data_IF_148007224948
#
_entry.id   IF_148007224948
#
_cell.length_a   1.000
_cell.length_b   1.000
_cell.length_c   1.000
_cell.angle_alpha   90.00
_cell.angle_beta   90.00
_cell.angle_gamma   90.00
#
_symmetry.space_group_name_H-M   'P 1'
#
loop_
_entity.id
_entity.type
_entity.pdbx_description
1 polymer ?
#
# COMPACT_ATOMS: atom_id res chain seq x y z
N UNK A 1 -19.35 8.91 -6.94
CA UNK A 1 -18.39 9.57 -5.60
C UNK A 1 -17.17 8.66 -6.08
N UNK A 2 -16.38 9.41 -6.79
CA UNK A 2 -14.50 8.78 -6.33
C UNK A 2 -14.42 9.00 -5.49
N UNK A 3 -13.81 8.03 -4.47
CA UNK A 3 -13.26 8.12 -3.20
C UNK A 3 -11.91 8.52 -3.69
N UNK A 4 -11.44 9.91 -3.79
CA UNK A 4 -10.08 10.26 -3.50
C UNK A 4 -9.36 9.55 -3.20
N UNK A 5 -8.02 9.70 -4.05
CA UNK A 5 -6.69 8.60 -4.48
C UNK A 5 -6.04 8.59 -2.76
N UNK A 6 -7.01 8.91 -1.44
CA UNK A 6 -5.84 8.91 -0.35
C UNK A 6 -4.55 7.88 0.12
N UNK A 7 -3.40 8.55 0.23
CA UNK A 7 -2.44 7.67 0.94
C UNK A 7 -3.03 7.57 3.08
N UNK A 8 -2.99 7.06 3.13
CA UNK A 8 -2.88 6.88 4.31
C UNK A 8 -1.45 6.56 5.06
N UNK A 9 -1.57 6.95 6.08
CA UNK A 9 -0.05 7.11 7.29
C UNK A 9 -0.17 6.79 8.66
N UNK A 10 0.61 5.05 8.93
CA UNK A 10 0.81 4.98 10.50
C UNK A 10 2.03 4.99 10.60
N UNK A 11 2.37 5.55 11.96
CA UNK A 11 3.32 5.49 12.93
C UNK A 11 3.03 4.10 13.59
N UNK A 12 4.29 3.80 13.65
CA UNK A 12 4.61 2.50 14.55
C UNK A 12 5.63 2.71 15.61
N UNK A 13 5.71 2.02 16.45
CA UNK A 13 6.98 1.73 17.89
C UNK A 13 7.94 1.69 17.22
N UNK A 14 8.97 1.96 17.53
CA UNK A 14 10.51 1.88 17.20
C UNK A 14 10.36 0.44 16.48
N UNK A 15 11.37 0.27 15.51
CA UNK A 15 11.83 -0.57 14.92
C UNK A 15 12.90 -0.99 15.27
N UNK A 16 13.43 -2.24 15.30
CA UNK A 16 15.17 -3.08 15.08
C UNK A 16 15.10 -3.34 14.07
N UNK A 17 16.21 -2.98 13.14
CA UNK A 17 16.75 -3.33 11.83
C UNK A 17 17.60 -4.49 11.61
N UNK A 18 17.75 -5.62 10.83
CA UNK A 18 18.62 -6.60 10.67
C UNK A 18 19.96 -6.38 10.99
N UNK A 19 20.28 -5.35 10.70
CA UNK A 19 21.34 -4.78 11.16
C UNK A 19 21.83 -4.24 12.01
N UNK A 20 20.49 -4.60 13.51
CA UNK A 20 20.73 -4.14 14.80
C UNK A 20 20.93 -2.57 14.96
N UNK A 21 20.23 -1.40 14.06
CA UNK A 21 20.32 -0.16 14.11
C UNK A 21 18.85 -0.39 14.94
N UNK A 22 18.20 0.94 15.29
CA UNK A 22 17.35 1.31 15.59
C UNK A 22 16.35 2.30 14.83
N UNK A 23 15.39 1.94 14.07
CA UNK A 23 14.86 3.05 13.41
C UNK A 23 13.49 3.81 14.35
N UNK A 24 13.79 4.86 14.84
CA UNK A 24 12.71 5.31 15.90
C UNK A 24 11.30 5.52 15.23
N UNK A 25 9.98 4.90 15.47
CA UNK A 25 8.83 5.53 15.52
C UNK A 25 8.76 5.22 13.73
N UNK A 26 8.53 4.40 13.22
CA UNK A 26 8.70 4.73 11.61
C UNK A 26 7.39 4.72 10.80
N UNK A 27 7.41 5.74 10.22
CA UNK A 27 6.10 6.14 9.37
C UNK A 27 5.57 4.98 7.85
N UNK A 28 4.77 4.54 8.08
CA UNK A 28 4.61 3.72 6.70
C UNK A 28 3.28 4.57 5.72
N UNK A 29 3.53 4.70 4.70
CA UNK A 29 2.38 5.57 3.97
C UNK A 29 1.96 4.39 3.10
N UNK A 30 0.41 4.42 2.99
CA UNK A 30 -0.04 2.97 2.35
C UNK A 30 -1.43 3.75 1.83
N UNK A 31 -1.60 2.74 0.64
CA UNK A 31 -2.98 2.46 0.42
C UNK A 31 -4.05 1.35 0.11
N UNK A 32 -5.20 1.29 0.52
CA UNK A 32 -6.03 0.74 0.92
C UNK A 32 -7.33 0.59 -0.28
N UNK A 33 -8.02 -0.23 -0.59
CA UNK A 33 -8.93 -0.67 -1.28
C UNK A 33 -10.00 -1.90 -1.09
N UNK A 34 -11.08 -1.50 -1.21
CA UNK A 34 -12.24 -2.29 -0.48
C UNK A 34 -12.80 -2.27 0.52
N UNK A 35 -13.35 -3.40 1.49
CA UNK A 35 -13.61 -3.05 3.23
C UNK A 35 -13.36 -4.54 3.54
N UNK A 36 -12.39 -4.34 4.71
CA UNK A 36 -12.37 -5.66 5.52
C UNK A 36 -13.85 -5.88 5.98
N UNK A 37 -13.52 -7.48 6.11
CA UNK A 37 -14.34 -7.98 6.50
C UNK A 37 -14.35 -8.24 8.25
N UNK A 38 -15.36 -8.58 9.28
CA UNK A 38 -15.45 -8.24 10.64
C UNK A 38 -14.46 -8.93 11.38
N UNK A 39 -14.45 -10.12 10.84
CA UNK A 39 -13.08 -11.20 11.31
C UNK A 39 -11.88 -10.83 10.54
N UNK A 40 -11.34 -10.38 9.61
CA UNK A 40 -10.40 -9.53 8.98
C UNK A 40 -9.59 -10.76 8.57
N UNK A 41 -10.67 -11.45 7.72
CA UNK A 41 -10.04 -12.53 6.95
C UNK A 41 -9.90 -12.68 5.53
N UNK A 42 -10.29 -11.40 5.01
CA UNK A 42 -10.46 -11.23 3.93
C UNK A 42 -9.28 -9.96 3.06
N UNK A 43 -8.38 -9.76 4.35
CA UNK A 43 -7.24 -9.11 3.55
C UNK A 43 -6.23 -9.40 2.47
N UNK A 44 -5.79 -8.81 1.51
CA UNK A 44 -4.62 -9.22 0.33
C UNK A 44 -3.57 -7.93 0.92
N UNK A 45 -2.33 -8.51 1.01
CA UNK A 45 -1.40 -7.56 0.82
C UNK A 45 -0.76 -7.24 -0.87
N UNK A 46 -0.74 -6.38 -1.51
CA UNK A 46 0.32 -6.06 -2.59
C UNK A 46 1.69 -5.10 -2.43
N UNK A 47 2.30 -5.79 -2.39
CA UNK A 47 3.90 -5.22 -2.45
C UNK A 47 4.55 -4.63 -4.11
N UNK A 48 4.55 -3.60 -4.17
CA UNK A 48 4.87 -2.85 -5.00
C UNK A 48 6.54 -3.10 -5.41
N UNK A 49 6.98 -2.80 -6.55
CA UNK A 49 8.24 -3.13 -7.25
C UNK A 49 9.14 -1.96 -6.47
N UNK A 50 10.63 -1.97 -6.83
CA UNK A 50 11.63 -1.56 -6.92
C UNK A 50 11.51 0.21 -7.04
N UNK A 51 10.66 0.70 -8.12
CA UNK A 51 10.63 2.22 -8.50
C UNK A 51 9.38 2.17 -9.00
N UNK A 52 8.64 1.91 -8.05
CA UNK A 52 7.13 2.12 -7.99
C UNK A 52 6.54 2.61 -6.58
N UNK A 53 5.49 2.70 -5.93
CA UNK A 53 4.75 3.10 -4.84
C UNK A 53 3.63 2.57 -4.59
N UNK A 54 2.51 2.54 -3.60
CA UNK A 54 1.15 2.37 -3.83
C UNK A 54 0.24 3.15 -4.53
N UNK A 55 0.56 4.13 -4.76
CA UNK A 55 -0.32 5.02 -6.01
C UNK A 55 -0.64 4.15 -7.64
N UNK A 56 0.84 3.09 -7.49
CA UNK A 56 0.64 2.52 -8.55
C UNK A 56 -0.38 1.20 -8.71
N UNK A 57 -1.82 1.14 -7.67
CA UNK A 57 -2.88 0.84 -7.65
C UNK A 57 -3.76 1.60 -8.54
N UNK A 58 -3.41 3.10 -8.72
CA UNK A 58 -4.57 4.29 -9.43
C UNK A 58 -4.33 4.25 -11.17
N UNK A 59 -5.17 4.89 -11.61
CA UNK A 59 -5.06 4.07 -12.69
C UNK A 59 -4.37 5.11 -13.83
N UNK A 60 -4.27 6.26 -13.11
CA UNK A 60 -3.77 7.76 -13.59
C UNK A 60 -2.19 7.47 -13.13
N UNK A 61 -1.86 6.81 -12.43
CA UNK A 61 0.02 6.76 -11.59
C UNK A 61 0.71 6.67 -12.20
N UNK A 62 1.36 7.85 -12.25
CA UNK A 62 2.89 7.96 -12.92
C UNK A 62 3.73 6.92 -12.47
N UNK A 63 3.58 5.88 -12.82
CA UNK A 63 4.59 4.80 -12.09
C UNK A 63 6.12 4.19 -13.03
N UNK A 64 7.23 4.00 -12.86
CA UNK A 64 8.06 3.17 -13.76
C UNK A 64 7.72 1.78 -14.35
N UNK A 65 7.33 1.02 -13.54
CA UNK A 65 7.01 0.01 -13.64
C UNK A 65 5.34 -0.58 -14.74
N UNK A 66 4.51 0.42 -14.90
CA UNK A 66 3.45 0.65 -15.46
C UNK A 66 2.62 -0.06 -13.88
N UNK A 67 0.94 0.73 -14.20
CA UNK A 67 0.35 0.88 -13.12
C UNK A 67 -0.44 -0.67 -13.08
N UNK A 68 -0.93 -1.11 -11.99
CA UNK A 68 -1.81 -2.46 -11.57
C UNK A 68 -3.19 -1.99 -11.66
N UNK A 69 -3.71 -0.41 -12.11
CA UNK A 69 -4.75 -0.45 -11.82
C UNK A 69 -5.56 -1.23 -12.78
N UNK A 70 -5.26 -2.03 -13.70
CA UNK A 70 -5.90 -3.36 -14.46
C UNK A 70 -6.57 -4.65 -13.83
N UNK A 71 -5.22 -4.77 -12.85
CA UNK A 71 -5.36 -5.84 -11.72
C UNK A 71 -5.92 -5.71 -10.63
N UNK A 72 -5.83 -4.46 -10.14
CA UNK A 72 -6.56 -4.32 -8.87
C UNK A 72 -7.99 -3.30 -8.27
N UNK A 73 -8.81 -3.60 -8.39
CA UNK A 73 -10.26 -2.57 -8.22
C UNK A 73 -11.75 -3.24 -8.46
N UNK A 74 -12.81 -3.63 -8.77
CA UNK A 74 -13.99 -3.92 -8.66
C UNK A 74 -14.11 -4.46 -9.72
N UNK A 75 -13.94 -5.74 -9.48
CA UNK A 75 -14.38 -7.24 -11.26
C UNK A 75 -13.34 -7.43 -11.88
N UNK A 76 -12.01 -6.79 -10.98
CA UNK A 76 -10.69 -6.87 -11.55
C UNK A 76 -10.10 -8.44 -10.80
N UNK A 77 -9.14 -9.01 -11.82
CA UNK A 77 -8.26 -10.45 -10.77
C UNK A 77 -8.12 -10.30 -9.73
N UNK A 78 -7.89 -9.15 -8.71
CA UNK A 78 -7.63 -8.80 -7.67
C UNK A 78 -8.84 -7.67 -7.00
N UNK A 79 -10.01 -8.84 -6.46
CA UNK A 79 -11.12 -7.97 -6.95
C UNK A 79 -11.67 -7.09 -5.45
N UNK A 80 -11.61 -6.37 -5.54
CA UNK A 80 -11.90 -5.06 -4.24
C UNK A 80 -13.62 -5.42 -3.62
N UNK A 81 -14.72 -5.89 -4.56
CA UNK A 81 -15.81 -6.38 -3.72
C UNK A 81 -15.82 -7.47 -3.06
N UNK A 82 -14.63 -7.83 -3.24
CA UNK A 82 -14.40 -9.41 -2.20
C UNK A 82 -13.12 -8.92 -1.02
N UNK A 83 -11.96 -8.10 -1.69
CA UNK A 83 -10.93 -8.34 -0.84
C UNK A 83 -10.33 -6.81 -0.04
N UNK A 84 -10.08 -6.57 0.77
CA UNK A 84 -9.47 -5.34 2.00
C UNK A 84 -8.47 -5.82 0.99
N UNK A 85 -7.35 -4.75 0.21
CA UNK A 85 -6.55 -4.91 -0.30
C UNK A 85 -5.57 -3.60 0.34
N UNK A 86 -4.35 -3.59 0.84
CA UNK A 86 -3.83 -3.21 1.67
C UNK A 86 -2.40 -2.86 0.83
N UNK A 87 -1.62 -1.94 0.47
CA UNK A 87 -0.26 -1.47 -0.61
C UNK A 87 0.68 -0.46 0.30
N UNK A 88 1.43 -1.03 1.15
CA UNK A 88 2.20 -0.24 1.77
C UNK A 88 3.30 0.05 0.91
N UNK A 89 4.18 1.32 1.24
CA UNK A 89 5.20 2.16 0.39
C UNK A 89 6.06 1.29 1.22
N UNK A 90 6.92 0.69 0.63
CA UNK A 90 8.28 0.44 1.63
C UNK A 90 9.29 1.29 2.35
N UNK A 91 9.44 0.69 3.90
CA UNK A 91 10.63 1.23 4.51
C UNK A 91 11.94 2.06 3.43
N UNK A 92 12.15 3.36 3.87
CA UNK A 92 13.60 3.58 3.04
C UNK A 92 13.08 4.02 1.02
N UNK A 93 11.54 4.04 0.66
CA UNK A 93 11.02 4.05 -0.28
C UNK A 93 10.72 5.84 -0.03
N UNK A 94 11.20 6.42 -1.02
CA UNK A 94 10.46 7.97 -1.39
C UNK A 94 8.99 8.39 -1.33
N UNK A 95 8.54 7.55 -1.32
CA UNK A 95 6.58 7.59 -1.68
C UNK A 95 5.92 8.00 -0.52
N UNK A 96 6.85 8.50 0.65
CA UNK A 96 5.98 9.02 1.98
C UNK A 96 6.12 8.21 3.34
N UNK A 97 6.72 7.07 3.36
CA UNK A 97 7.33 6.22 4.63
C UNK A 97 9.15 6.77 4.77
N UNK A 98 8.82 6.13 6.11
CA UNK A 98 10.21 6.87 6.60
C UNK A 98 11.51 6.52 6.12
N UNK A 99 12.10 6.98 5.61
CA UNK A 99 13.75 6.75 4.95
C UNK A 99 14.54 7.50 5.29
#
# INVERSE_FOLDING_TARGET
MHDDAILHYHTGPDLVLAGGAVLTAPTTAYRSMGRLNADGTNAVLVLHGYTTGPTMLDRDANVAEGSWSELVGPGKPIDTERYFVVCPNMLGSCYGSTG
#
